data_IF_659421769093
#
_entry.id   IF_659421769093
#
_cell.length_a   1.000
_cell.length_b   1.000
_cell.length_c   1.000
_cell.angle_alpha   90.00
_cell.angle_beta   90.00
_cell.angle_gamma   90.00
#
_symmetry.space_group_name_H-M   'P 1'
#
loop_
_entity.id
_entity.type
_entity.pdbx_description
1 polymer ?
#
# COMPACT_ATOMS: atom_id res chain seq x y z
N UNK A 1 12.26 -20.21 10.20
CA UNK A 1 11.73 -19.97 8.89
C UNK A 1 12.17 -18.64 8.27
N UNK A 2 12.95 -18.55 7.12
CA UNK A 2 13.02 -17.35 6.47
C UNK A 2 11.87 -16.78 5.65
N UNK A 3 11.36 -15.89 5.64
CA UNK A 3 9.61 -15.28 5.21
C UNK A 3 10.36 -15.20 3.82
N UNK A 4 9.63 -15.38 2.26
CA UNK A 4 10.14 -15.75 1.12
C UNK A 4 9.84 -14.15 1.21
N UNK A 5 10.90 -14.11 0.62
CA UNK A 5 11.21 -12.60 -0.38
C UNK A 5 10.30 -12.27 -1.38
N UNK A 6 9.27 -11.41 -1.01
CA UNK A 6 7.92 -11.00 -1.88
C UNK A 6 8.41 -9.17 -2.85
N UNK A 7 8.48 -9.19 -4.25
CA UNK A 7 7.74 -7.84 -4.49
C UNK A 7 7.11 -7.26 -4.41
N UNK A 8 6.93 -5.94 -4.53
CA UNK A 8 5.93 -5.22 -5.07
C UNK A 8 4.59 -5.70 -5.73
N UNK A 9 5.28 -6.29 -6.92
CA UNK A 9 4.43 -7.05 -7.90
C UNK A 9 3.23 -7.87 -7.42
N UNK A 10 4.32 -8.93 -6.37
CA UNK A 10 3.97 -10.06 -5.97
C UNK A 10 2.32 -9.67 -4.78
N UNK A 11 3.19 -8.77 -4.44
CA UNK A 11 1.84 -8.31 -3.17
C UNK A 11 0.89 -7.71 -3.20
N UNK A 12 0.93 -6.71 -4.72
CA UNK A 12 -0.21 -6.16 -4.97
C UNK A 12 -1.10 -7.03 -6.12
N UNK A 13 -0.74 -8.12 -6.61
CA UNK A 13 -1.36 -9.26 -7.19
C UNK A 13 -2.17 -9.77 -6.48
N UNK A 14 -1.42 -10.29 -5.28
CA UNK A 14 -2.23 -11.06 -3.43
C UNK A 14 -3.51 -10.13 -3.07
N UNK A 15 -3.10 -9.26 -3.02
CA UNK A 15 -4.17 -8.17 -2.94
C UNK A 15 -5.51 -7.85 -3.63
N UNK A 16 -4.93 -8.00 -5.31
CA UNK A 16 -5.66 -8.18 -6.13
C UNK A 16 -6.73 -9.58 -6.21
N UNK A 17 -6.04 -10.57 -6.45
CA UNK A 17 -6.55 -11.85 -6.47
C UNK A 17 -8.01 -11.81 -5.37
N UNK A 18 -7.55 -11.41 -4.24
CA UNK A 18 -8.20 -12.12 -3.11
C UNK A 18 -9.55 -10.68 -3.12
N UNK A 19 -9.45 -9.38 -2.93
CA UNK A 19 -10.27 -8.63 -2.70
C UNK A 19 -10.64 -7.63 -3.85
N UNK A 20 -10.69 -7.26 -5.17
CA UNK A 20 -10.61 -6.81 -6.43
C UNK A 20 -12.24 -6.97 -6.28
N UNK A 21 -12.46 -8.05 -6.46
CA UNK A 21 -14.17 -7.50 -6.99
C UNK A 21 -15.29 -6.79 -5.80
N UNK A 22 -14.70 -7.09 -4.30
CA UNK A 22 -15.54 -6.12 -3.57
C UNK A 22 -14.99 -5.08 -3.45
N UNK A 23 -13.61 -4.75 -3.63
CA UNK A 23 -13.12 -3.58 -4.06
C UNK A 23 -14.04 -2.49 -4.37
N UNK A 24 -13.88 -3.24 -6.33
CA UNK A 24 -14.43 -2.46 -7.20
C UNK A 24 -15.45 -2.08 -7.12
N UNK A 25 -16.78 -2.95 -6.20
CA UNK A 25 -17.93 -2.77 -5.96
C UNK A 25 -18.16 -1.42 -5.44
N UNK A 26 -16.64 -1.31 -3.87
CA UNK A 26 -17.34 -0.44 -3.13
C UNK A 26 -16.68 1.04 -3.60
N UNK A 27 -16.36 0.81 -4.59
CA UNK A 27 -15.48 1.92 -5.77
C UNK A 27 -14.19 2.95 -4.31
N UNK A 28 -14.03 3.56 -5.74
CA UNK A 28 -12.60 4.90 -5.09
C UNK A 28 -12.80 5.57 -4.15
N UNK A 29 -13.85 6.23 -3.96
CA UNK A 29 -14.30 6.96 -2.92
C UNK A 29 -14.14 6.45 -1.45
N UNK A 30 -15.48 5.74 -1.62
CA UNK A 30 -15.31 4.89 0.12
C UNK A 30 -14.20 4.04 0.58
N UNK A 31 -13.28 3.43 -0.90
CA UNK A 31 -12.05 2.45 -0.79
C UNK A 31 -10.67 3.63 -0.59
N UNK A 32 -11.03 5.24 -0.28
CA UNK A 32 -10.15 5.88 0.04
C UNK A 32 -10.17 6.45 1.30
N UNK A 33 -11.33 6.26 2.24
CA UNK A 33 -11.54 6.53 3.18
C UNK A 33 -11.21 5.31 4.20
N UNK A 34 -11.26 4.20 3.97
CA UNK A 34 -10.68 2.95 4.88
C UNK A 34 -9.26 3.45 4.47
N UNK A 35 -8.14 3.85 3.08
CA UNK A 35 -7.04 4.01 3.43
C UNK A 35 -6.68 5.11 4.30
N UNK A 36 -7.52 5.81 4.69
CA UNK A 36 -7.17 7.10 5.41
C UNK A 36 -7.34 6.50 6.60
N UNK A 37 -8.34 5.80 7.23
CA UNK A 37 -8.39 5.39 8.07
C UNK A 37 -7.04 4.70 8.84
N UNK A 38 -6.43 3.75 8.33
CA UNK A 38 -4.92 3.02 8.65
C UNK A 38 -4.04 4.14 8.91
N UNK A 39 -4.12 5.15 7.86
CA UNK A 39 -3.06 6.12 7.68
C UNK A 39 -3.40 7.20 9.31
N UNK A 40 -4.45 6.80 9.65
CA UNK A 40 -4.73 7.66 10.96
C UNK A 40 -4.00 6.49 12.06
N UNK A 41 -4.65 5.19 11.85
CA UNK A 41 -4.06 4.49 12.91
C UNK A 41 -2.52 4.08 13.08
N UNK A 42 -1.60 3.81 12.21
CA UNK A 42 -0.36 4.31 11.97
C UNK A 42 0.02 5.46 12.57
N UNK A 43 -0.63 6.51 12.40
CA UNK A 43 -0.25 8.02 12.86
C UNK A 43 -0.30 7.83 14.61
N UNK A 44 -1.43 6.70 14.90
CA UNK A 44 -1.60 6.58 16.07
C UNK A 44 -0.54 5.42 16.88
N UNK A 45 -0.20 4.50 15.93
CA UNK A 45 0.50 3.51 16.58
C UNK A 45 2.29 4.50 16.32
N UNK A 46 2.52 4.89 15.62
CA UNK A 46 3.96 6.04 15.51
C UNK A 46 4.49 6.89 16.94
N UNK A 47 3.07 7.13 17.54
CA UNK A 47 2.68 7.93 19.06
C UNK A 47 2.96 6.91 20.31
N UNK A 48 2.85 5.57 19.96
CA UNK A 48 2.81 4.66 20.84
C UNK A 48 4.24 3.69 21.42
N UNK A 49 4.44 3.31 21.95
CA UNK A 49 5.25 2.04 22.05
C UNK A 49 5.47 0.74 21.68
N UNK A 50 3.83 0.27 21.31
CA UNK A 50 3.38 -1.00 20.83
C UNK A 50 3.72 -1.58 19.15
N UNK A 51 5.32 -2.13 19.21
CA UNK A 51 6.09 -2.25 18.48
C UNK A 51 5.29 -3.65 17.33
N UNK A 52 4.01 -4.11 18.02
CA UNK A 52 3.54 -5.33 17.35
C UNK A 52 2.55 -4.57 16.15
N UNK A 53 1.59 -3.45 17.49
CA UNK A 53 0.98 -2.64 16.17
C UNK A 53 1.46 -2.01 14.72
N UNK A 54 2.48 -1.31 15.20
CA UNK A 54 3.33 -0.55 14.62
C UNK A 54 3.51 -1.02 13.25
N UNK A 55 3.74 -2.90 13.81
CA UNK A 55 4.31 -3.26 12.06
C UNK A 55 3.03 -3.92 11.48
N UNK A 56 1.81 -3.59 12.21
CA UNK A 56 0.01 -4.13 12.04
C UNK A 56 0.12 -3.09 10.78
N UNK A 57 0.12 -1.84 11.16
CA UNK A 57 -0.45 -0.92 10.68
C UNK A 57 0.53 -0.34 9.37
N UNK A 58 1.85 -0.60 9.33
CA UNK A 58 2.40 -0.28 8.27
C UNK A 58 2.04 -1.27 7.44
N UNK A 59 1.48 -2.88 7.50
CA UNK A 59 1.60 -3.70 6.43
C UNK A 59 0.10 -2.95 6.16
N UNK A 60 -1.40 -2.96 7.00
CA UNK A 60 -2.38 -2.15 6.26
C UNK A 60 -2.28 -0.77 5.45
N UNK A 61 -1.65 0.18 6.06
CA UNK A 61 -1.52 1.22 5.07
C UNK A 61 -1.34 0.92 3.68
N UNK A 62 0.04 -0.28 3.69
CA UNK A 62 0.39 -0.74 2.14
C UNK A 62 -0.69 -1.58 1.43
N UNK A 63 -1.61 -2.07 2.06
CA UNK A 63 -2.22 -3.25 1.42
C UNK A 63 -3.42 -2.53 1.00
N UNK A 64 -4.18 -1.13 1.57
CA UNK A 64 -4.65 -0.22 1.12
C UNK A 64 -4.41 0.66 0.16
N UNK A 65 -3.26 0.87 -0.05
CA UNK A 65 -2.61 1.27 -1.05
C UNK A 65 -2.67 0.62 -2.44
N UNK A 66 -2.55 -0.64 -2.23
CA UNK A 66 -2.34 -1.54 -3.12
C UNK A 66 -4.12 -1.48 -3.56
N UNK A 67 -4.60 -1.51 -2.48
CA UNK A 67 -6.64 -2.02 -3.36
C UNK A 67 -6.86 -0.66 -3.89
N UNK A 68 -6.33 0.28 -3.85
CA UNK A 68 -6.49 2.21 -4.49
C UNK A 68 -5.87 1.66 -5.55
N UNK A 69 -4.78 1.15 -5.42
CA UNK A 69 -4.16 0.89 -7.26
C UNK A 69 -4.79 0.48 -7.77
N UNK A 70 -5.26 -0.71 -7.55
CA UNK A 70 -5.79 -1.88 -7.84
C UNK A 70 -6.98 -1.51 -9.19
N UNK A 71 -7.89 -0.81 -7.97
CA UNK A 71 -9.53 -0.34 -8.68
C UNK A 71 -9.51 0.78 -9.20
N UNK A 72 -7.98 1.57 -9.11
CA UNK A 72 -7.55 2.65 -10.40
C UNK A 72 -6.57 1.98 -11.23
N UNK A 73 -6.81 0.59 -11.68
CA UNK A 73 -5.72 0.11 -12.92
C UNK A 73 -4.31 0.82 -12.74
N UNK A 74 -3.56 1.04 -11.73
CA UNK A 74 -2.42 1.24 -11.58
C UNK A 74 -1.26 0.09 -10.90
N UNK A 75 -0.20 -0.21 -11.84
CA UNK A 75 0.56 -0.93 -11.50
C UNK A 75 1.94 -0.19 -10.36
N UNK A 76 1.86 -0.46 -9.06
CA UNK A 76 2.93 -0.06 -8.75
C UNK A 76 4.33 -0.04 -8.51
N UNK A 77 4.29 -1.46 -9.35
CA UNK A 77 5.94 -1.33 -9.64
C UNK A 77 6.57 -0.89 -10.66
N UNK A 78 5.18 -0.73 -11.59
CA UNK A 78 5.65 0.17 -13.20
C UNK A 78 6.24 1.38 -12.71
N UNK A 79 5.45 2.18 -11.79
CA UNK A 79 5.27 3.66 -11.94
C UNK A 79 6.19 4.56 -10.56
N UNK A 80 6.73 3.29 -9.67
CA UNK A 80 7.68 3.22 -9.08
C UNK A 80 9.03 3.23 -9.83
N UNK A 81 9.26 2.46 -10.87
CA UNK A 81 10.65 2.05 -11.13
C UNK A 81 10.54 3.23 -11.79
N UNK A 82 9.50 3.74 -13.35
CA UNK A 82 9.70 5.00 -13.73
C UNK A 82 9.73 6.13 -12.87
N UNK A 83 9.36 6.12 -11.80
CA UNK A 83 9.55 7.61 -10.75
C UNK A 83 10.81 7.19 -10.35
N UNK A 84 11.51 6.43 -9.69
CA UNK A 84 12.14 6.69 -8.58
C UNK A 84 13.29 6.00 -8.73
N UNK A 85 13.65 5.09 -9.81
CA UNK A 85 14.47 3.95 -10.59
C UNK A 85 14.92 4.26 -11.94
N UNK A 86 13.67 5.52 -12.15
CA UNK A 86 14.68 5.88 -13.80
C UNK A 86 16.28 6.79 -13.78
N UNK A 87 16.76 6.74 -14.74
CA UNK A 87 18.00 7.61 -14.92
C UNK A 87 17.87 9.32 -14.20
N UNK A 88 16.74 9.48 -13.81
CA UNK A 88 16.17 11.13 -13.71
C UNK A 88 15.43 10.69 -12.58
N UNK A 89 15.40 10.44 -11.58
CA UNK A 89 14.95 10.05 -10.04
C UNK A 89 14.73 11.67 -9.49
N UNK A 90 13.77 12.15 -9.24
CA UNK A 90 13.31 13.19 -8.38
C UNK A 90 14.64 13.65 -7.63
N UNK A 91 14.75 14.24 -7.10
CA UNK A 91 15.67 14.89 -6.62
C UNK A 91 15.16 14.98 -4.78
N UNK A 92 16.12 14.59 -3.47
CA UNK A 92 15.36 14.35 -2.56
C UNK A 92 15.07 15.90 -2.05
N UNK A 93 14.03 16.60 -2.34
CA UNK A 93 13.33 18.20 -1.60
C UNK A 93 12.56 17.68 -0.33
N UNK A 94 13.56 18.31 0.37
CA UNK A 94 12.76 18.76 2.14
C UNK A 94 13.78 18.08 3.14
#
# INVERSE_FOLDING_TARGET
MTSPAISIADFQKHIRDRYEKVDRSRGVPKTFLWFIEEVGELATALNGDDRANLEEEFADVFAWLCTLANICDVELSDVIAKKYLSESPPAGHK
#
